data_IF_705565584857
#
_entry.id   IF_705565584857
#
_cell.length_a   1.000
_cell.length_b   1.000
_cell.length_c   1.000
_cell.angle_alpha   90.00
_cell.angle_beta   90.00
_cell.angle_gamma   90.00
#
_symmetry.space_group_name_H-M   'P 1'
#
loop_
_entity.id
_entity.type
_entity.pdbx_description
1 polymer ?
#
# COMPACT_ATOMS: atom_id res chain seq x y z
N UNK A 1 14.06 56.99 -11.43
CA UNK A 1 13.21 55.99 -12.12
C UNK A 1 12.93 54.68 -11.24
N UNK A 2 11.61 55.18 -10.83
CA UNK A 2 11.45 53.43 -10.17
C UNK A 2 10.62 52.91 -10.66
N UNK A 3 11.30 51.49 -10.17
CA UNK A 3 10.20 50.49 -10.74
C UNK A 3 9.67 50.04 -9.47
N UNK A 4 8.13 49.96 -9.64
CA UNK A 4 6.90 49.35 -8.58
C UNK A 4 6.57 48.16 -9.28
N UNK A 5 7.20 47.05 -8.64
CA UNK A 5 6.68 45.50 -8.44
C UNK A 5 5.29 45.68 -8.33
N UNK A 6 4.37 45.69 -9.33
CA UNK A 6 3.10 44.45 -9.04
C UNK A 6 3.08 43.29 -9.02
N UNK A 7 2.68 42.62 -7.61
CA UNK A 7 2.34 41.54 -7.41
C UNK A 7 1.18 40.97 -7.48
N UNK A 8 1.49 39.70 -8.63
CA UNK A 8 -0.20 39.45 -8.47
C UNK A 8 -0.60 38.28 -7.43
N UNK A 9 -1.95 38.40 -7.16
CA UNK A 9 -2.03 37.20 -6.26
C UNK A 9 -2.31 36.47 -7.21
N UNK A 10 -2.52 34.95 -6.47
CA UNK A 10 -2.75 33.63 -7.09
C UNK A 10 -4.38 33.51 -5.74
N UNK A 11 -5.36 33.41 -6.26
CA UNK A 11 -6.04 32.87 -5.54
C UNK A 11 -6.65 31.46 -5.86
N UNK A 12 -6.60 30.63 -5.42
CA UNK A 12 -6.95 28.64 -5.98
C UNK A 12 -8.22 28.61 -5.33
N UNK A 13 -9.04 28.30 -6.48
CA UNK A 13 -10.19 27.81 -5.91
C UNK A 13 -10.28 26.48 -6.45
N UNK A 14 -10.92 25.08 -5.09
CA UNK A 14 -11.08 24.02 -5.63
C UNK A 14 -12.58 23.92 -5.70
N UNK A 15 -13.24 22.96 -6.90
CA UNK A 15 -14.05 22.79 -6.63
C UNK A 15 -14.36 21.58 -7.12
N UNK A 16 -14.71 20.80 -5.91
CA UNK A 16 -14.85 19.40 -5.92
C UNK A 16 -16.16 19.25 -6.84
N UNK A 17 -16.20 18.14 -7.97
CA UNK A 17 -17.43 17.77 -8.51
C UNK A 17 -17.14 16.20 -8.07
N UNK A 18 -18.67 15.78 -6.99
CA UNK A 18 -19.06 14.71 -6.65
C UNK A 18 -19.52 14.13 -7.04
N UNK A 19 -19.55 13.93 -8.61
CA UNK A 19 -19.97 12.87 -9.16
C UNK A 19 -19.29 12.81 -10.59
N UNK A 20 -18.82 11.69 -11.22
CA UNK A 20 -18.12 11.21 -12.46
C UNK A 20 -16.64 11.37 -12.43
N UNK A 21 -16.02 10.28 -12.31
CA UNK A 21 -14.34 10.66 -12.52
C UNK A 21 -13.31 10.99 -11.44
N UNK A 22 -12.81 10.52 -10.90
CA UNK A 22 -11.30 10.49 -9.98
C UNK A 22 -10.40 11.54 -10.90
N UNK A 23 -10.58 12.77 -11.95
CA UNK A 23 -9.60 13.84 -12.42
C UNK A 23 -10.00 14.68 -11.35
N UNK A 24 -8.98 15.05 -10.60
CA UNK A 24 -9.13 16.78 -9.83
C UNK A 24 -8.27 17.41 -10.96
N UNK A 25 -9.17 18.16 -11.66
CA UNK A 25 -8.95 19.00 -12.50
C UNK A 25 -9.21 20.36 -11.55
N UNK A 26 -8.24 21.04 -11.49
CA UNK A 26 -7.24 21.99 -10.79
C UNK A 26 -7.35 23.36 -11.45
N UNK A 27 -8.55 24.54 -11.75
CA UNK A 27 -8.17 25.26 -12.13
C UNK A 27 -8.06 26.39 -11.39
N UNK A 28 -6.94 27.48 -11.71
CA UNK A 28 -6.37 28.51 -11.68
C UNK A 28 -6.59 29.50 -12.44
N UNK A 29 -7.57 30.55 -11.72
CA UNK A 29 -8.01 31.60 -12.35
C UNK A 29 -7.08 32.89 -11.98
N UNK A 30 -6.80 33.39 -13.01
CA UNK A 30 -5.83 34.43 -12.91
C UNK A 30 -6.77 35.61 -13.19
N UNK A 31 -7.14 36.46 -11.97
CA UNK A 31 -7.62 37.95 -12.16
C UNK A 31 -6.76 39.07 -12.51
N UNK A 32 -6.28 39.63 -14.04
CA UNK A 32 -5.63 40.63 -13.77
C UNK A 32 -6.45 41.51 -13.17
N UNK A 33 -6.56 42.54 -12.74
CA UNK A 33 -6.98 43.40 -11.99
C UNK A 33 -6.73 45.24 -12.75
N UNK A 34 -5.88 44.89 -13.61
CA UNK A 34 -5.87 45.98 -14.99
C UNK A 34 -6.74 45.86 -16.09
N UNK A 35 -8.15 45.95 -16.20
CA UNK A 35 -8.87 46.26 -17.93
C UNK A 35 -9.96 45.43 -17.20
N UNK A 36 -11.33 45.80 -16.30
CA UNK A 36 -12.29 45.22 -16.09
C UNK A 36 -13.33 45.55 -17.70
N UNK A 37 -13.13 45.89 -18.79
CA UNK A 37 -13.63 46.25 -19.94
C UNK A 37 -13.77 45.69 -21.34
N UNK A 38 -12.44 44.97 -21.35
CA UNK A 38 -12.16 44.56 -22.46
C UNK A 38 -12.64 42.90 -22.59
N UNK A 39 -12.35 41.84 -21.54
CA UNK A 39 -12.56 40.97 -21.34
C UNK A 39 -13.50 39.96 -21.28
N UNK A 40 -15.09 40.85 -21.88
CA UNK A 40 -16.02 39.61 -21.77
C UNK A 40 -16.14 38.27 -23.18
N UNK A 41 -15.29 37.97 -23.67
CA UNK A 41 -15.56 37.10 -24.59
C UNK A 41 -14.25 36.17 -24.76
N UNK A 42 -13.29 36.05 -24.09
CA UNK A 42 -12.12 35.07 -23.96
C UNK A 42 -12.22 34.44 -22.47
N UNK A 43 -12.77 32.87 -22.54
CA UNK A 43 -12.41 32.06 -21.34
C UNK A 43 -10.99 31.46 -21.86
N UNK A 44 -9.75 32.03 -21.36
CA UNK A 44 -8.67 30.90 -21.63
C UNK A 44 -8.37 30.57 -19.92
N UNK A 45 -9.38 28.95 -20.94
CA UNK A 45 -8.44 27.92 -19.45
C UNK A 45 -7.15 27.79 -20.04
N UNK A 46 -6.35 28.21 -19.56
CA UNK A 46 -4.74 27.42 -19.56
C UNK A 46 -4.47 26.21 -18.70
N UNK A 47 -4.92 25.10 -19.20
CA UNK A 47 -4.79 24.28 -18.56
C UNK A 47 -3.14 23.65 -17.84
N UNK A 48 -2.88 23.99 -16.51
CA UNK A 48 -1.87 24.34 -16.07
C UNK A 48 -1.70 22.36 -15.15
N UNK A 49 -0.99 21.38 -15.70
CA UNK A 49 -0.58 20.50 -15.32
C UNK A 49 0.12 21.70 -14.34
N UNK A 50 -0.02 21.21 -12.44
CA UNK A 50 0.54 21.32 -11.76
C UNK A 50 1.28 19.78 -11.57
N UNK A 51 2.54 20.30 -11.89
CA UNK A 51 3.63 18.77 -12.17
C UNK A 51 3.76 18.85 -10.20
N UNK A 52 3.19 17.54 -10.20
CA UNK A 52 3.27 17.20 -8.47
C UNK A 52 4.71 17.18 -8.04
N UNK A 53 5.53 17.18 -6.95
CA UNK A 53 6.75 17.08 -6.62
C UNK A 53 7.33 15.71 -7.20
N UNK A 54 6.20 14.96 -7.10
CA UNK A 54 6.54 13.58 -7.49
C UNK A 54 5.87 13.09 -9.18
N UNK A 55 6.70 13.36 -9.96
CA UNK A 55 6.61 12.77 -11.27
C UNK A 55 5.83 11.23 -11.62
N UNK A 56 4.97 11.13 -11.69
CA UNK A 56 4.37 9.62 -12.15
C UNK A 56 4.81 8.71 -13.32
N UNK A 57 5.50 8.07 -13.56
CA UNK A 57 5.93 7.56 -14.62
C UNK A 57 5.33 7.00 -15.53
N UNK A 58 3.81 7.51 -16.02
CA UNK A 58 2.77 6.63 -16.84
C UNK A 58 3.24 5.71 -18.30
N UNK A 59 4.94 5.82 -18.55
CA UNK A 59 4.79 4.98 -19.42
C UNK A 59 5.02 3.69 -18.76
N UNK A 60 5.90 3.34 -17.72
CA UNK A 60 6.19 2.33 -16.75
C UNK A 60 4.86 1.60 -16.32
N UNK A 61 4.05 2.53 -16.01
CA UNK A 61 2.42 2.23 -15.18
C UNK A 61 1.65 0.92 -16.45
N UNK A 62 2.13 1.89 -17.69
CA UNK A 62 1.38 0.98 -18.66
C UNK A 62 2.22 0.10 -18.96
N UNK A 63 3.42 -0.20 -19.37
CA UNK A 63 4.20 -1.66 -19.69
C UNK A 63 3.76 -2.43 -18.55
N UNK A 64 4.18 -2.00 -17.73
CA UNK A 64 3.84 -3.17 -16.02
C UNK A 64 2.50 -3.73 -16.41
N UNK A 65 0.89 -2.79 -16.50
CA UNK A 65 -0.02 -3.21 -16.63
C UNK A 65 -0.16 -4.59 -17.65
N UNK A 66 0.52 -3.83 -18.83
CA UNK A 66 0.40 -4.84 -20.11
C UNK A 66 1.13 -6.38 -19.87
N UNK A 67 1.80 -6.02 -19.22
CA UNK A 67 3.14 -7.52 -19.04
C UNK A 67 2.57 -8.52 -18.04
N UNK A 68 1.65 -7.87 -16.79
CA UNK A 68 1.25 -8.43 -15.95
C UNK A 68 0.09 -8.52 -15.61
N UNK A 69 -1.16 -8.37 -16.52
CA UNK A 69 -2.75 -8.08 -16.30
C UNK A 69 -2.78 -7.01 -15.51
N UNK A 70 -2.00 -6.56 -14.38
CA UNK A 70 -2.64 -5.77 -12.95
C UNK A 70 -3.42 -4.60 -13.52
N UNK A 71 -4.87 -4.67 -12.45
CA UNK A 71 -5.55 -3.77 -12.78
C UNK A 71 -5.44 -2.23 -12.58
N UNK A 72 -4.51 -2.05 -11.72
CA UNK A 72 -3.97 -0.68 -11.52
C UNK A 72 -2.47 -0.86 -10.78
N UNK A 73 -1.39 0.34 -11.75
CA UNK A 73 -0.32 0.50 -11.37
C UNK A 73 0.22 1.99 -11.20
N UNK A 74 0.46 2.27 -9.61
CA UNK A 74 1.16 3.70 -10.01
C UNK A 74 2.50 3.41 -9.61
N UNK A 75 3.72 4.16 -10.33
CA UNK A 75 4.84 4.38 -10.52
C UNK A 75 5.62 5.46 -10.05
N UNK A 76 6.21 5.30 -9.50
CA UNK A 76 6.47 6.71 -9.19
C UNK A 76 7.97 7.09 -8.85
N UNK A 77 8.32 8.07 -9.43
CA UNK A 77 9.85 9.01 -9.54
C UNK A 77 10.22 9.09 -7.91
N UNK A 78 11.43 8.62 -7.80
CA UNK A 78 12.28 9.18 -6.59
C UNK A 78 13.48 9.68 -6.74
N UNK A 79 13.24 11.12 -6.80
CA UNK A 79 14.57 12.18 -7.24
C UNK A 79 15.20 11.14 -6.39
N UNK A 80 16.72 10.95 -6.68
CA UNK A 80 17.94 10.54 -6.13
C UNK A 80 18.05 11.27 -4.64
N UNK A 81 17.36 10.61 -3.11
CA UNK A 81 17.85 10.95 -2.50
C UNK A 81 18.93 10.10 -2.05
N UNK A 82 19.80 10.78 -1.47
CA UNK A 82 21.51 9.75 -1.35
C UNK A 82 20.80 8.75 -0.37
N UNK A 83 21.70 7.60 -0.85
CA UNK A 83 21.52 6.43 0.18
C UNK A 83 22.29 6.55 1.30
N UNK A 84 21.76 6.61 2.25
CA UNK A 84 22.02 7.02 3.77
C UNK A 84 21.13 5.77 4.41
N UNK A 85 21.73 5.37 5.68
CA UNK A 85 20.61 4.96 6.51
C UNK A 85 19.43 5.11 7.17
N UNK A 86 18.69 6.27 6.44
CA UNK A 86 17.90 7.03 6.51
C UNK A 86 16.82 7.25 5.23
N UNK A 87 16.88 5.90 4.65
CA UNK A 87 15.94 5.49 4.04
C UNK A 87 14.35 5.41 4.15
N UNK A 88 13.93 6.64 4.11
CA UNK A 88 12.40 6.70 3.81
C UNK A 88 11.86 6.51 2.75
N UNK A 89 11.30 5.70 2.43
CA UNK A 89 10.26 4.92 1.95
C UNK A 89 9.52 6.48 1.09
N UNK A 90 8.97 6.80 -0.09
CA UNK A 90 8.64 7.86 -0.38
C UNK A 90 7.00 7.81 -0.25
N UNK A 91 6.75 8.24 1.50
CA UNK A 91 5.70 8.31 2.01
C UNK A 91 4.78 9.17 1.47
N UNK A 92 5.71 10.38 0.70
CA UNK A 92 4.76 11.26 -0.02
C UNK A 92 3.67 10.70 -1.22
N UNK A 93 4.26 9.52 -1.82
CA UNK A 93 3.59 8.79 -2.77
C UNK A 93 2.26 7.95 -2.74
N UNK A 94 2.33 8.01 -1.14
CA UNK A 94 0.66 7.63 -0.35
C UNK A 94 -0.61 8.71 0.03
N UNK A 95 0.31 9.92 -0.09
CA UNK A 95 -1.42 11.00 -0.89
C UNK A 95 -2.20 9.97 -2.07
N UNK A 96 -1.46 9.20 -3.49
CA UNK A 96 -2.10 8.04 -3.69
C UNK A 96 -3.41 7.55 -3.20
N UNK A 97 -2.82 6.77 -2.00
CA UNK A 97 -3.96 6.00 -1.12
C UNK A 97 -5.18 6.80 -0.10
N UNK A 98 -4.49 8.51 -0.34
CA UNK A 98 -5.81 8.86 0.25
C UNK A 98 -6.32 9.84 -0.93
N UNK A 99 -6.07 9.66 -2.19
CA UNK A 99 -6.61 10.49 -3.26
C UNK A 99 -7.30 8.74 -4.19
N UNK A 100 -6.69 7.60 -3.83
CA UNK A 100 -7.74 6.30 -4.11
C UNK A 100 -8.43 6.39 -3.60
N UNK A 101 -9.96 7.05 -3.85
CA UNK A 101 -11.65 6.65 -3.44
C UNK A 101 -11.69 5.29 -3.25
N UNK A 102 -11.06 4.19 -2.22
CA UNK A 102 -11.21 3.15 -2.41
C UNK A 102 -11.66 3.01 -0.76
N UNK A 103 -11.13 3.97 -0.02
CA UNK A 103 -12.16 4.00 1.13
C UNK A 103 -13.61 4.77 1.39
N UNK A 104 -14.33 4.00 2.17
CA UNK A 104 -15.96 4.36 2.00
C UNK A 104 -15.70 4.46 3.76
N UNK A 105 -16.79 4.70 4.18
CA UNK A 105 -17.38 4.45 5.87
C UNK A 105 -17.79 3.23 5.84
N UNK A 106 -17.94 2.49 7.10
CA UNK A 106 -18.19 1.10 7.23
C UNK A 106 -17.08 -0.06 6.23
N UNK A 107 -15.89 0.01 5.73
CA UNK A 107 -15.27 -0.76 4.96
C UNK A 107 -14.72 -1.70 5.77
N UNK A 108 -14.08 -2.61 5.65
CA UNK A 108 -13.25 -3.84 6.55
C UNK A 108 -12.45 -3.39 5.72
N UNK A 109 -10.95 -3.06 6.72
CA UNK A 109 -9.39 -3.23 5.70
C UNK A 109 -8.86 -3.78 6.26
N UNK A 110 -8.05 -5.05 5.61
CA UNK A 110 -7.24 -5.50 5.86
C UNK A 110 -5.80 -5.17 6.24
N UNK A 111 -4.78 -5.40 7.19
CA UNK A 111 -3.70 -4.82 7.45
C UNK A 111 -2.76 -5.73 6.91
N UNK A 112 -1.60 -5.64 6.30
CA UNK A 112 -0.24 -6.91 6.52
C UNK A 112 0.66 -6.15 8.05
N UNK A 113 1.90 -6.45 7.93
CA UNK A 113 3.41 -5.87 9.04
C UNK A 113 3.99 -6.02 8.10
N UNK A 114 4.89 -4.48 8.98
CA UNK A 114 6.26 -4.56 7.74
C UNK A 114 6.53 -2.88 7.93
N UNK A 115 7.83 -2.82 7.79
CA UNK A 115 8.39 -1.45 7.24
C UNK A 115 8.06 -0.51 6.41
N UNK A 116 7.31 -1.10 5.54
CA UNK A 116 6.72 -0.30 4.29
C UNK A 116 5.56 0.15 4.84
N UNK A 117 4.85 -0.85 5.28
CA UNK A 117 3.15 -0.25 6.00
C UNK A 117 3.43 0.59 7.27
N UNK A 118 4.73 0.53 8.00
CA UNK A 118 4.59 1.17 9.38
C UNK A 118 4.56 2.70 8.86
N UNK A 119 5.84 3.02 7.61
CA UNK A 119 5.76 4.53 6.77
C UNK A 119 4.01 5.13 6.51
N UNK A 120 3.61 3.90 5.65
CA UNK A 120 2.75 4.65 5.41
C UNK A 120 1.40 5.14 6.58
N UNK A 121 1.44 3.87 7.54
CA UNK A 121 0.34 4.13 8.19
C UNK A 121 0.64 6.05 9.16
N UNK A 122 2.13 5.82 9.68
CA UNK A 122 2.55 7.05 10.09
C UNK A 122 2.10 8.60 9.59
N UNK A 123 2.56 8.23 8.05
CA UNK A 123 2.72 9.45 6.67
C UNK A 123 0.40 9.57 6.79
N UNK A 124 0.13 8.54 6.92
CA UNK A 124 -1.51 8.53 6.83
C UNK A 124 -1.87 9.50 7.48
N UNK A 125 -1.22 8.89 9.28
CA UNK A 125 -1.47 9.79 10.81
C UNK A 125 -1.49 10.78 10.88
N UNK A 126 -0.12 11.53 10.47
CA UNK A 126 0.29 12.86 10.24
C UNK A 126 -0.56 13.66 9.65
N UNK A 127 -1.07 13.24 8.41
CA UNK A 127 -1.98 14.12 7.07
C UNK A 127 -3.07 13.95 6.78
N UNK A 128 -3.75 13.18 7.30
CA UNK A 128 -4.93 12.55 7.26
C UNK A 128 -6.36 13.42 8.04
N UNK A 129 -6.85 14.09 7.08
CA UNK A 129 -7.55 15.10 7.82
C UNK A 129 -9.28 15.11 7.15
N UNK A 130 -9.19 13.41 7.11
CA UNK A 130 -10.58 12.72 6.55
C UNK A 130 -11.07 12.24 7.99
N UNK A 131 -12.09 12.09 8.25
CA UNK A 131 -13.26 10.72 9.45
C UNK A 131 -14.14 10.52 8.37
N UNK A 132 -13.19 9.54 7.93
CA UNK A 132 -13.95 8.00 7.13
C UNK A 132 -13.81 6.65 7.70
N UNK A 133 -14.86 6.88 9.09
CA UNK A 133 -14.86 5.55 9.66
C UNK A 133 -14.68 4.22 9.41
N UNK A 134 -13.63 3.24 9.22
CA UNK A 134 -13.20 1.91 8.92
C UNK A 134 -13.07 1.24 10.01
N UNK A 135 -13.27 -0.12 9.78
CA UNK A 135 -12.96 -1.49 10.44
C UNK A 135 -11.60 -1.58 10.08
N UNK A 136 -10.75 -1.71 10.90
CA UNK A 136 -9.07 -2.33 10.56
C UNK A 136 -8.81 -3.82 11.25
N UNK A 137 -8.11 -4.60 10.74
CA UNK A 137 -8.05 -5.62 10.72
C UNK A 137 -6.76 -6.43 10.70
N UNK A 138 -5.77 -7.14 10.99
CA UNK A 138 -4.53 -7.56 10.79
C UNK A 138 -5.03 -8.61 10.02
N UNK A 139 -4.70 -9.12 9.04
CA UNK A 139 -4.49 -10.33 7.96
C UNK A 139 -3.99 -11.24 8.23
N UNK A 140 -2.95 -11.58 9.55
CA UNK A 140 -2.35 -12.48 9.96
C UNK A 140 -2.22 -12.04 11.57
N UNK A 141 -2.03 -13.63 12.15
CA UNK A 141 -1.74 -13.50 13.82
C UNK A 141 -0.46 -12.27 14.11
N UNK A 142 0.00 -12.02 14.96
CA UNK A 142 1.48 -11.53 15.49
C UNK A 142 2.20 -12.30 15.04
N UNK A 143 3.25 -11.08 14.53
CA UNK A 143 4.73 -11.57 13.94
C UNK A 143 5.55 -11.43 15.00
N UNK A 144 5.60 -11.21 16.05
CA UNK A 144 6.18 -10.88 17.30
C UNK A 144 7.85 -10.31 16.77
N UNK A 145 7.61 -9.53 16.23
CA UNK A 145 8.82 -8.53 15.63
C UNK A 145 9.58 -7.57 16.65
N UNK A 146 11.12 -7.67 16.32
CA UNK A 146 11.75 -7.05 17.59
C UNK A 146 11.41 -5.29 17.44
N UNK A 147 10.23 -5.15 16.91
CA UNK A 147 9.84 -3.66 16.54
C UNK A 147 8.25 -3.98 16.39
N UNK A 148 7.85 -3.83 17.77
CA UNK A 148 6.39 -4.08 18.10
C UNK A 148 5.50 -3.14 17.15
N UNK A 149 5.82 -1.83 16.97
CA UNK A 149 5.07 -0.85 16.66
C UNK A 149 5.28 -1.04 14.52
N UNK A 150 5.82 -2.12 14.05
CA UNK A 150 5.78 -2.70 12.26
C UNK A 150 4.75 -3.65 12.80
N UNK A 151 4.48 -4.05 14.13
CA UNK A 151 3.29 -5.32 13.43
C UNK A 151 2.15 -5.09 13.12
N UNK A 152 1.00 -5.98 12.45
CA UNK A 152 -0.04 -5.61 11.90
C UNK A 152 -1.17 -5.35 13.48
N UNK A 153 -0.72 -5.94 14.10
CA UNK A 153 -1.67 -5.14 15.35
C UNK A 153 -1.53 -3.68 15.57
N UNK A 154 -0.39 -3.51 15.94
CA UNK A 154 -0.20 -2.01 16.24
C UNK A 154 -0.31 -1.09 14.93
N UNK A 155 -0.31 -1.67 13.64
CA UNK A 155 -0.39 -1.08 12.58
C UNK A 155 -1.85 -1.39 12.03
N UNK A 156 -2.78 -1.85 12.76
CA UNK A 156 -4.14 -1.61 12.25
C UNK A 156 -5.04 -0.61 13.59
N UNK A 157 -4.63 -0.33 14.83
CA UNK A 157 -4.78 0.48 15.72
C UNK A 157 -4.34 1.91 15.27
N UNK A 158 -3.28 2.03 14.85
CA UNK A 158 -2.88 3.74 14.29
C UNK A 158 -3.54 4.09 12.92
N UNK A 159 -3.86 2.82 12.14
CA UNK A 159 -4.82 2.87 10.61
C UNK A 159 -6.13 3.55 11.27
N UNK A 160 -6.86 2.88 11.91
CA UNK A 160 -7.65 3.04 12.23
C UNK A 160 -8.36 4.02 12.98
N UNK A 161 -7.61 4.64 13.55
CA UNK A 161 -7.20 6.13 14.50
C UNK A 161 -7.13 6.76 14.18
N UNK A 162 -6.21 6.91 12.76
CA UNK A 162 -6.21 8.29 11.60
C UNK A 162 -7.01 8.66 10.70
N UNK A 163 -8.00 7.16 10.70
CA UNK A 163 -9.19 7.34 10.16
C UNK A 163 -10.58 7.75 10.92
N UNK A 164 -10.54 8.03 12.19
CA UNK A 164 -11.52 8.35 13.42
C UNK A 164 -12.60 6.40 13.13
N UNK A 165 -12.10 5.39 12.83
CA UNK A 165 -12.56 4.18 12.78
C UNK A 165 -12.54 2.98 14.11
N UNK A 166 -12.65 1.87 13.81
CA UNK A 166 -12.28 0.60 14.84
C UNK A 166 -11.29 -0.24 14.07
N UNK A 167 -10.62 -0.89 15.45
CA UNK A 167 -10.20 -2.07 15.01
C UNK A 167 -10.44 -3.39 15.76
N UNK A 168 -9.53 -4.41 15.28
CA UNK A 168 -10.22 -6.25 15.48
C UNK A 168 -8.70 -6.26 15.34
N UNK A 169 -8.43 -6.83 16.74
CA UNK A 169 -6.97 -7.94 16.68
C UNK A 169 -6.92 -9.24 16.51
N UNK A 170 -6.40 -10.15 16.04
CA UNK A 170 -6.50 -11.55 15.82
C UNK A 170 -5.59 -11.92 17.06
N UNK A 171 -6.20 -12.47 18.58
CA UNK A 171 -5.01 -12.92 19.34
C UNK A 171 -4.28 -14.44 19.47
N UNK A 172 -4.30 -14.46 18.40
CA UNK A 172 -2.77 -15.22 18.02
C UNK A 172 -1.62 -14.97 17.57
N UNK A 173 -0.69 -16.22 17.49
CA UNK A 173 1.12 -15.96 16.97
C UNK A 173 0.68 -16.04 15.72
N UNK A 174 1.48 -15.29 14.87
CA UNK A 174 1.30 -16.23 13.34
C UNK A 174 1.57 -17.55 13.05
N UNK A 175 2.75 -17.84 13.53
CA UNK A 175 2.87 -19.36 13.56
C UNK A 175 2.75 -20.27 15.00
N UNK A 176 2.45 -21.09 15.18
CA UNK A 176 2.34 -22.13 16.14
C UNK A 176 2.73 -23.43 16.02
N UNK A 177 3.02 -24.09 17.13
CA UNK A 177 4.00 -25.02 17.29
C UNK A 177 3.94 -26.09 15.99
N UNK A 178 2.59 -26.65 16.25
CA UNK A 178 1.80 -27.19 15.43
C UNK A 178 0.11 -27.34 14.51
N UNK A 179 0.22 -28.07 14.00
CA UNK A 179 -1.37 -27.79 13.03
C UNK A 179 -2.06 -27.83 14.14
N UNK A 180 -2.48 -28.93 14.89
CA UNK A 180 -3.38 -29.16 15.83
C UNK A 180 -3.18 -27.89 17.28
N UNK A 181 -2.24 -27.18 17.26
CA UNK A 181 -2.50 -26.35 18.28
C UNK A 181 -3.29 -25.38 17.26
N UNK A 182 -3.02 -24.96 15.81
CA UNK A 182 -3.65 -24.18 15.05
C UNK A 182 -5.30 -24.14 14.90
N UNK A 183 -5.41 -25.54 15.09
CA UNK A 183 -6.68 -26.09 15.04
C UNK A 183 -7.76 -25.58 15.62
N UNK A 184 -6.98 -25.98 17.27
CA UNK A 184 -7.89 -25.41 18.81
C UNK A 184 -7.98 -23.86 18.22
N UNK A 185 -6.95 -23.00 18.25
CA UNK A 185 -6.97 -22.05 18.37
C UNK A 185 -7.94 -21.05 17.56
N UNK A 186 -8.04 -21.26 16.62
CA UNK A 186 -9.03 -21.18 14.78
C UNK A 186 -10.54 -21.11 15.41
N UNK A 187 -10.64 -22.61 16.12
CA UNK A 187 -12.03 -22.19 17.06
C UNK A 187 -12.92 -21.60 17.67
N UNK A 188 -11.65 -20.82 18.62
CA UNK A 188 -12.08 -19.78 19.57
C UNK A 188 -12.95 -18.93 18.95
N UNK A 189 -14.01 -18.34 19.52
CA UNK A 189 -14.87 -17.22 19.07
C UNK A 189 -14.30 -15.59 18.75
N UNK A 190 -13.75 -15.44 19.72
CA UNK A 190 -12.63 -14.09 19.24
C UNK A 190 -12.17 -14.43 18.08
N UNK A 191 -11.14 -15.12 18.14
CA UNK A 191 -9.91 -15.48 16.90
C UNK A 191 -10.57 -15.90 15.81
N UNK A 192 -11.86 -16.66 15.73
CA UNK A 192 -12.25 -17.04 14.50
C UNK A 192 -13.58 -15.73 13.91
N UNK A 193 -13.86 -15.12 14.71
CA UNK A 193 -14.50 -13.98 14.00
C UNK A 193 -13.89 -12.80 13.75
N UNK A 194 -12.25 -12.58 13.95
CA UNK A 194 -11.24 -11.47 13.55
C UNK A 194 -10.73 -12.22 12.50
N UNK A 195 -10.85 -13.28 12.11
CA UNK A 195 -10.09 -14.58 10.76
C UNK A 195 -11.37 -14.03 9.69
N UNK A 196 -12.28 -14.53 10.04
CA UNK A 196 -13.67 -14.12 9.18
C UNK A 196 -13.74 -12.59 8.97
N UNK A 197 -13.56 -12.01 9.43
CA UNK A 197 -13.70 -10.14 9.23
C UNK A 197 -12.17 -10.06 8.32
N UNK A 198 -11.33 -10.53 8.52
CA UNK A 198 -10.19 -10.67 7.73
C UNK A 198 -10.21 -11.20 6.16
N UNK A 199 -11.23 -12.32 5.93
CA UNK A 199 -11.48 -13.00 5.18
C UNK A 199 -11.86 -12.12 4.08
N UNK A 200 -12.88 -11.62 4.62
CA UNK A 200 -13.85 -10.66 4.19
C UNK A 200 -13.68 -9.36 4.28
N UNK A 201 -12.35 -8.78 3.76
CA UNK A 201 -11.93 -7.60 4.01
C UNK A 201 -11.99 -6.82 2.18
N UNK A 202 -12.92 -5.80 2.31
CA UNK A 202 -13.15 -4.46 1.27
C UNK A 202 -11.50 -4.39 0.69
N UNK A 203 -10.83 -4.31 1.51
CA UNK A 203 -9.85 -3.63 0.44
C UNK A 203 -8.13 -4.43 1.63
N UNK A 204 -7.17 -5.22 1.24
CA UNK A 204 -6.40 -5.13 1.67
C UNK A 204 -4.91 -4.53 1.52
N UNK A 205 -4.55 -3.58 2.77
CA UNK A 205 -3.67 -2.94 2.45
C UNK A 205 -1.95 -3.79 2.71
N UNK A 206 -1.38 -4.32 1.86
CA UNK A 206 0.09 -5.37 1.97
C UNK A 206 1.02 -4.26 1.62
N UNK A 207 2.18 -5.42 1.70
CA UNK A 207 3.48 -5.38 1.29
C UNK A 207 4.70 -6.64 0.72
N UNK A 208 5.15 -6.73 -0.22
CA UNK A 208 5.60 -8.19 -0.63
C UNK A 208 6.84 -7.63 0.06
N UNK A 209 7.55 -8.96 0.60
CA UNK A 209 9.15 -9.08 1.38
C UNK A 209 9.69 -9.65 0.16
N UNK A 210 10.48 -9.53 0.40
CA UNK A 210 12.00 -10.09 -0.58
C UNK A 210 12.73 -11.18 -0.05
N UNK A 211 13.01 -12.56 -0.04
CA UNK A 211 13.51 -13.24 1.04
C UNK A 211 15.50 -13.03 1.06
N UNK A 212 15.67 -11.98 0.34
CA UNK A 212 16.94 -11.53 0.14
C UNK A 212 17.41 -10.85 1.30
N UNK A 213 16.38 -10.42 1.92
CA UNK A 213 16.46 -9.20 2.77
C UNK A 213 16.86 -10.03 4.67
N UNK A 214 16.85 -11.44 4.61
CA UNK A 214 16.46 -11.93 5.53
C UNK A 214 15.79 -11.99 7.01
N UNK A 215 14.77 -11.16 6.92
CA UNK A 215 14.22 -10.76 7.61
C UNK A 215 13.44 -11.74 8.29
N UNK A 216 13.00 -13.31 7.41
CA UNK A 216 12.64 -14.03 7.96
C UNK A 216 13.20 -15.36 8.76
N UNK A 217 14.44 -15.55 8.45
CA UNK A 217 15.58 -15.73 9.11
C UNK A 217 15.61 -15.93 10.80
N UNK A 218 15.59 -14.18 10.92
CA UNK A 218 15.53 -14.27 12.29
C UNK A 218 14.39 -15.03 13.25
N UNK A 219 13.28 -14.69 12.53
CA UNK A 219 11.83 -15.51 13.08
C UNK A 219 11.67 -17.32 12.47
N UNK A 220 11.85 -17.68 11.24
CA UNK A 220 12.05 -18.82 11.46
C UNK A 220 13.20 -19.93 11.74
N UNK A 221 14.30 -18.89 12.09
CA UNK A 221 15.25 -20.01 12.52
C UNK A 221 16.11 -20.39 11.07
N UNK A 222 17.50 -20.27 10.86
CA UNK A 222 18.52 -20.49 9.52
C UNK A 222 17.66 -21.75 9.07
N UNK A 223 17.74 -22.76 9.38
CA UNK A 223 17.04 -23.97 8.57
C UNK A 223 15.99 -24.14 7.98
N UNK A 224 14.75 -23.55 8.75
CA UNK A 224 13.84 -23.04 7.60
C UNK A 224 13.67 -22.63 6.72
N UNK A 225 14.97 -21.23 7.11
CA UNK A 225 14.80 -20.30 6.05
C UNK A 225 15.35 -21.01 4.95
N UNK A 226 16.63 -21.38 5.02
CA UNK A 226 17.53 -22.16 3.54
C UNK A 226 16.69 -23.18 3.50
N UNK A 227 15.65 -23.92 3.94
CA UNK A 227 14.76 -24.86 3.25
C UNK A 227 14.11 -23.95 2.28
N UNK A 228 13.18 -22.78 2.35
CA UNK A 228 12.34 -22.20 1.90
C UNK A 228 13.16 -21.65 0.46
N UNK A 229 14.24 -21.09 0.72
CA UNK A 229 15.32 -20.77 -0.46
C UNK A 229 15.72 -21.98 -1.43
N UNK A 230 15.55 -23.25 -0.66
CA UNK A 230 15.65 -24.41 -1.63
C UNK A 230 14.79 -25.03 -2.50
N UNK A 231 13.62 -24.71 -2.02
CA UNK A 231 12.33 -24.69 -2.47
C UNK A 231 11.94 -23.52 -3.68
N UNK A 232 12.96 -22.54 -3.53
CA UNK A 232 12.76 -21.42 -4.46
C UNK A 232 11.97 -20.33 -4.33
N UNK A 233 11.45 -20.40 -2.90
CA UNK A 233 10.70 -18.93 -2.79
C UNK A 233 11.67 -17.86 -2.98
N UNK A 234 11.22 -17.12 -3.20
CA UNK A 234 11.56 -15.31 -4.06
C UNK A 234 11.12 -14.47 -3.45
N UNK A 235 9.64 -14.51 -2.77
CA UNK A 235 9.31 -13.90 -1.64
C UNK A 235 7.76 -14.17 -0.86
N UNK A 236 7.63 -13.27 -0.34
CA UNK A 236 6.29 -13.57 0.91
C UNK A 236 5.69 -12.14 0.61
N UNK A 237 4.23 -12.59 0.56
CA UNK A 237 2.88 -11.84 1.43
C UNK A 237 1.51 -12.39 2.17
N UNK A 238 1.67 -12.06 3.34
CA UNK A 238 0.69 -12.22 4.64
C UNK A 238 1.39 -13.33 5.21
N UNK A 239 2.33 -13.58 5.28
CA UNK A 239 3.08 -15.11 5.92
C UNK A 239 3.44 -15.87 4.88
N UNK A 240 2.65 -15.70 3.63
CA UNK A 240 3.00 -17.00 2.57
C UNK A 240 3.89 -16.94 1.71
N UNK A 241 5.09 -17.77 1.35
CA UNK A 241 6.18 -17.72 0.43
C UNK A 241 5.59 -18.16 -0.85
N UNK A 242 6.20 -17.51 -1.93
CA UNK A 242 6.08 -18.11 -3.20
C UNK A 242 7.26 -17.64 -3.91
N UNK A 243 7.10 -19.10 -5.22
CA UNK A 243 8.42 -18.60 -6.35
C UNK A 243 7.89 -17.39 -7.40
N UNK A 244 8.79 -17.58 -8.36
CA UNK A 244 9.01 -16.49 -9.13
C UNK A 244 7.55 -16.31 -10.15
N UNK A 245 6.97 -17.48 -10.35
CA UNK A 245 5.85 -17.51 -10.84
C UNK A 245 4.46 -17.83 -10.24
N UNK A 246 4.43 -17.28 -8.73
CA UNK A 246 3.60 -16.73 -7.70
C UNK A 246 3.22 -17.91 -7.66
N UNK A 247 3.81 -19.29 -7.26
CA UNK A 247 3.30 -20.55 -6.59
C UNK A 247 3.71 -20.50 -5.56
N UNK A 248 2.44 -21.19 -4.18
CA UNK A 248 2.87 -21.18 -3.33
C UNK A 248 3.81 -22.27 -2.72
N UNK A 249 4.71 -21.77 -2.19
CA UNK A 249 5.95 -22.55 -1.49
C UNK A 249 5.09 -23.60 -0.47
N UNK A 250 5.09 -24.85 -0.91
CA UNK A 250 4.16 -25.83 0.59
C UNK A 250 5.25 -25.93 1.54
N UNK A 251 5.51 -26.03 2.69
CA UNK A 251 6.08 -26.34 3.98
C UNK A 251 4.82 -26.59 4.88
N UNK A 252 5.69 -27.25 6.46
CA UNK A 252 5.07 -27.46 7.60
C UNK A 252 4.74 -25.82 7.95
N UNK A 253 5.34 -25.23 7.72
CA UNK A 253 4.69 -23.22 8.03
C UNK A 253 3.24 -23.71 7.48
N UNK A 254 2.80 -23.67 6.73
CA UNK A 254 1.47 -23.18 6.22
C UNK A 254 0.64 -23.94 6.46
N UNK A 255 0.90 -25.22 7.34
CA UNK A 255 -0.18 -25.90 8.35
C UNK A 255 0.02 -24.93 9.89
N UNK A 256 0.96 -24.76 9.95
CA UNK A 256 0.85 -23.76 11.59
C UNK A 256 0.95 -22.55 10.99
N UNK A 257 0.52 -21.64 10.28
CA UNK A 257 0.05 -20.30 10.16
C UNK A 257 -1.28 -19.79 10.25
N UNK A 258 -1.17 -18.81 11.32
CA UNK A 258 -2.69 -18.38 11.72
C UNK A 258 -3.07 -16.78 10.52
N UNK A 259 -3.89 -16.36 9.51
CA UNK A 259 -4.11 -15.46 9.00
C UNK A 259 -4.88 -16.22 7.75
N UNK A 260 -5.20 -15.10 7.09
CA UNK A 260 -5.79 -15.67 5.52
C UNK A 260 -5.45 -15.98 4.54
N UNK A 261 -5.29 -17.17 3.68
CA UNK A 261 -4.93 -17.74 3.00
C UNK A 261 -4.90 -16.86 1.84
N UNK A 262 -4.35 -17.95 0.46
CA UNK A 262 -3.97 -17.50 -1.02
C UNK A 262 -4.91 -17.12 -1.51
N UNK A 263 -6.50 -18.25 -1.03
CA UNK A 263 -7.66 -17.75 -2.14
C UNK A 263 -8.31 -16.94 -1.34
N UNK A 264 -8.18 -15.95 0.03
CA UNK A 264 -8.82 -15.01 0.06
C UNK A 264 -8.25 -13.83 -0.25
N UNK A 265 -6.86 -13.55 -0.39
CA UNK A 265 -6.26 -12.47 -0.85
C UNK A 265 -6.90 -12.51 -2.74
N UNK A 266 -7.01 -13.74 -3.44
CA UNK A 266 -7.31 -13.96 -4.77
C UNK A 266 -8.99 -13.17 -4.97
N UNK A 267 -9.95 -13.73 -3.69
CA UNK A 267 -11.16 -13.21 -3.81
C UNK A 267 -11.21 -11.76 -3.26
N UNK A 268 -10.34 -11.23 -2.85
CA UNK A 268 -10.31 -9.63 -2.46
C UNK A 268 -9.67 -8.93 -3.67
N UNK A 269 -11.35 -8.05 -3.90
CA UNK A 269 -11.10 -6.81 -5.00
C UNK A 269 -10.54 -5.91 -4.96
N UNK A 270 -9.44 -5.36 -3.93
CA UNK A 270 -8.60 -4.55 -3.73
C UNK A 270 -7.61 -4.52 -2.75
N UNK A 271 -6.59 -5.70 -3.43
CA UNK A 271 -5.48 -5.99 -2.70
C UNK A 271 -4.57 -5.35 -3.01
N UNK A 272 -4.12 -4.02 -2.12
CA UNK A 272 -3.19 -2.97 -2.45
C UNK A 272 -2.16 -3.12 -2.05
N UNK A 273 -0.86 -3.44 -2.79
CA UNK A 273 0.38 -3.64 -2.42
C UNK A 273 1.37 -2.69 -2.90
N UNK A 274 2.09 -2.18 -2.02
CA UNK A 274 3.07 -1.38 -1.77
C UNK A 274 4.23 -1.69 -1.61
N UNK A 275 5.25 -1.62 -2.91
CA UNK A 275 6.71 -2.26 -2.71
C UNK A 275 7.76 -1.23 -3.23
N UNK A 276 8.89 -0.99 -2.61
CA UNK A 276 9.62 0.05 -2.96
C UNK A 276 11.30 -0.80 -2.98
N UNK A 277 11.95 -0.65 -4.02
CA UNK A 277 13.56 -0.75 -3.96
C UNK A 277 14.14 -1.81 -5.01
N UNK A 278 14.49 -1.75 -5.98
CA UNK A 278 15.11 -2.97 -6.99
C UNK A 278 15.21 -4.16 -6.35
N UNK A 279 15.29 -4.93 -5.25
CA UNK A 279 15.73 -5.66 -4.22
C UNK A 279 14.42 -6.37 -4.14
N UNK A 280 12.68 -5.62 -4.01
CA UNK A 280 11.68 -6.24 -4.33
C UNK A 280 11.31 -6.81 -5.51
N UNK A 281 11.70 -6.63 -6.61
CA UNK A 281 11.39 -6.62 -8.01
C UNK A 281 10.70 -8.40 -8.08
N UNK A 282 11.85 -9.26 -7.65
CA UNK A 282 11.31 -10.31 -7.82
C UNK A 282 10.58 -10.73 -7.34
N UNK A 283 9.94 -10.37 -5.90
CA UNK A 283 9.35 -10.85 -5.09
C UNK A 283 7.66 -10.53 -5.72
N UNK A 284 8.15 -8.64 -6.08
CA UNK A 284 6.23 -8.30 -6.75
C UNK A 284 5.92 -9.01 -8.13
N UNK A 285 7.04 -9.36 -9.17
CA UNK A 285 6.85 -10.49 -10.02
C UNK A 285 6.29 -11.53 -10.07
N UNK A 286 6.74 -12.37 -8.93
CA UNK A 286 5.86 -13.52 -8.42
C UNK A 286 4.48 -13.46 -7.98
N UNK A 287 4.37 -11.96 -7.02
CA UNK A 287 2.98 -11.78 -6.31
C UNK A 287 1.96 -11.47 -7.59
N UNK A 288 2.45 -10.82 -8.60
CA UNK A 288 1.45 -10.45 -9.57
C UNK A 288 1.16 -11.46 -10.70
N UNK A 289 2.07 -12.65 -11.08
CA UNK A 289 2.12 -14.00 -11.70
C UNK A 289 0.93 -14.32 -10.89
N UNK A 290 1.25 -14.59 -9.10
CA UNK A 290 0.15 -15.41 -8.85
C UNK A 290 -1.32 -14.79 -8.50
N UNK A 291 -1.48 -13.55 -9.17
CA UNK A 291 -2.76 -12.81 -9.08
C UNK A 291 -2.89 -12.24 -7.30
N UNK A 292 -2.16 -12.27 -6.77
CA UNK A 292 -2.49 -11.52 -5.26
C UNK A 292 -2.90 -10.19 -4.71
N UNK A 293 -2.11 -9.21 -6.37
CA UNK A 293 -1.93 -7.96 -6.05
C UNK A 293 -2.99 -7.80 -7.58
N UNK A 294 -4.40 -6.57 -7.10
CA UNK A 294 -4.51 -6.50 -8.07
C UNK A 294 -3.92 -4.57 -8.46
N UNK A 295 -3.66 -4.08 -7.02
CA UNK A 295 -3.32 -2.25 -7.49
C UNK A 295 -1.77 -2.83 -6.34
N UNK A 296 -0.67 -2.18 -7.50
CA UNK A 296 0.48 -1.97 -7.28
C UNK A 296 0.93 -0.54 -7.10
N UNK A 297 1.67 -0.12 -6.49
CA UNK A 297 1.93 1.63 -5.98
C UNK A 297 3.83 1.12 -5.61
N UNK A 298 4.20 1.45 -6.40
CA UNK A 298 5.64 1.06 -7.10
C UNK A 298 6.86 2.23 -7.09
N UNK A 299 7.98 1.89 -6.64
CA UNK A 299 8.59 3.27 -6.79
C UNK A 299 9.19 2.69 -8.75
N UNK A 300 9.93 3.88 -9.25
CA UNK A 300 10.46 3.86 -10.77
C UNK A 300 11.71 2.39 -10.57
N UNK A 301 12.55 2.69 -9.86
CA UNK A 301 13.77 1.61 -9.33
C UNK A 301 13.15 0.27 -9.07
N UNK A 302 12.22 -0.11 -8.86
CA UNK A 302 11.94 -1.48 -8.78
C UNK A 302 10.54 -2.07 -9.85
N UNK A 303 9.74 -0.92 -10.25
CA UNK A 303 9.36 -1.11 -11.45
C UNK A 303 9.86 -1.21 -12.80
N UNK A 304 11.09 -0.51 -13.03
CA UNK A 304 12.20 -0.57 -14.10
C UNK A 304 12.89 -2.06 -14.10
N UNK A 305 13.07 -2.50 -12.95
CA UNK A 305 13.88 -4.31 -12.45
C UNK A 305 12.62 -5.03 -13.00
N UNK A 306 10.93 -4.81 -12.80
CA UNK A 306 10.21 -5.56 -13.04
C UNK A 306 9.82 -6.27 -14.04
N UNK A 307 10.26 -5.12 -15.35
CA UNK A 307 10.30 -5.30 -16.50
C UNK A 307 11.55 -6.16 -16.93
#
# INVERSE_FOLDING_TARGET
>A
MEHSGHGSEFILQFRNDTKRNCRQDVYIQIQNFQNAERSKRTRYCKKFSIKEPWERDLNLEKEIQQTYGVKTVRAVFLKRYQQGADYQPPVRSFRILSGFCLLKKKMVVGISWGNTLYHIVKYIDANNKKNIPITVVPIMGASNVKRPERDAMDLAKDLASAYGGTYQYIYAPLFVKNKELKEILIQDDTIKTALQLAQNADVILTSVGSVEYKTWENYLGESTFHLLGNKGAIGHIGGHFYDINGKEINTSLNDRMIGIGYDDLERCKNVVCVAYGEAKAAAVAGALRGGFINTLIIDSACGEKLL
#
